data_IF_794908034706
#
_entry.id   IF_794908034706
#
_cell.length_a   1.000
_cell.length_b   1.000
_cell.length_c   1.000
_cell.angle_alpha   90.00
_cell.angle_beta   90.00
_cell.angle_gamma   90.00
#
_symmetry.space_group_name_H-M   'P 1'
#
loop_
_entity.id
_entity.type
_entity.pdbx_description
1 polymer ?
#
# COMPACT_ATOMS: atom_id res chain seq x y z
N UNK A 1 11.25 -0.35 11.52
CA UNK A 1 10.19 -0.46 10.90
C UNK A 1 10.29 -0.88 9.20
N UNK A 2 10.47 -1.81 8.86
CA UNK A 2 10.63 -2.08 7.52
C UNK A 2 9.57 -1.20 6.64
N UNK A 3 9.85 -0.17 5.95
CA UNK A 3 8.80 0.43 4.45
C UNK A 3 7.98 -0.98 3.85
N UNK A 4 7.18 -0.87 3.79
CA UNK A 4 5.69 -1.49 3.07
C UNK A 4 6.44 -1.32 1.17
N UNK A 5 6.90 -2.42 0.58
CA UNK A 5 7.25 -2.37 -0.36
C UNK A 5 6.48 -3.07 -1.75
N UNK A 6 5.68 -2.43 -2.39
CA UNK A 6 4.71 -2.86 -3.62
C UNK A 6 5.59 -3.53 -4.68
N UNK A 7 5.58 -5.16 -4.56
CA UNK A 7 6.01 -6.27 -4.85
C UNK A 7 5.98 -6.32 -6.80
N UNK A 8 6.45 -6.53 -7.81
CA UNK A 8 7.06 -6.35 -9.30
C UNK A 8 5.26 -7.00 -9.86
N UNK A 9 4.63 -6.07 -10.26
CA UNK A 9 4.03 -5.88 -11.42
C UNK A 9 3.98 -7.04 -12.40
N UNK A 10 3.50 -8.19 -11.83
CA UNK A 10 3.70 -9.39 -12.32
C UNK A 10 2.38 -9.22 -13.46
N UNK A 11 2.19 -8.65 -14.33
CA UNK A 11 1.64 -8.65 -15.86
C UNK A 11 1.17 -9.69 -16.63
N UNK A 12 0.22 -10.61 -16.15
CA UNK A 12 0.03 -11.68 -16.42
C UNK A 12 -1.33 -11.01 -17.43
N UNK A 13 -0.91 -10.21 -19.16
CA UNK A 13 -1.90 -9.73 -19.75
C UNK A 13 -1.94 -10.72 -20.64
N UNK A 14 -2.99 -11.51 -20.22
CA UNK A 14 -3.82 -12.79 -21.49
C UNK A 14 -4.38 -11.97 -22.67
N UNK A 15 -3.37 -11.71 -23.79
CA UNK A 15 -3.68 -11.59 -24.52
C UNK A 15 -4.88 -12.99 -25.48
N UNK A 16 -5.94 -12.52 -25.38
CA UNK A 16 -7.17 -13.64 -25.70
C UNK A 16 -6.84 -13.46 -27.15
N UNK A 17 -5.89 -14.00 -28.29
CA UNK A 17 -6.46 -14.08 -29.68
C UNK A 17 -6.87 -15.34 -29.66
N UNK A 18 -7.82 -15.62 -30.59
CA UNK A 18 -8.66 -16.45 -30.68
C UNK A 18 -8.15 -18.32 -31.10
N UNK A 19 -9.27 -18.77 -31.02
CA UNK A 19 -9.10 -20.02 -31.38
C UNK A 19 -7.93 -21.26 -31.19
N UNK A 20 -7.77 -21.67 -30.49
CA UNK A 20 -8.12 -23.52 -30.51
C UNK A 20 -8.09 -24.26 -29.31
N UNK A 21 -8.61 -25.26 -28.77
CA UNK A 21 -9.32 -25.67 -28.05
C UNK A 21 -8.28 -27.07 -27.96
N UNK A 22 -7.20 -27.17 -27.89
CA UNK A 22 -6.91 -28.28 -27.43
C UNK A 22 -5.25 -28.35 -26.94
N UNK A 23 -5.16 -28.92 -25.54
CA UNK A 23 -3.88 -29.13 -25.29
C UNK A 23 -2.61 -28.05 -24.95
N UNK A 24 -2.66 -27.07 -24.00
CA UNK A 24 -2.02 -26.81 -23.53
C UNK A 24 -1.44 -27.76 -22.29
N UNK A 25 -0.43 -28.70 -22.13
CA UNK A 25 0.79 -28.85 -21.54
C UNK A 25 1.66 -27.65 -21.15
N UNK A 26 1.02 -26.62 -20.28
CA UNK A 26 2.04 -25.88 -19.66
C UNK A 26 2.29 -26.25 -18.12
N UNK A 27 3.08 -26.63 -17.22
CA UNK A 27 2.92 -26.76 -15.96
C UNK A 27 2.17 -25.39 -15.63
N UNK A 28 0.59 -25.62 -15.20
CA UNK A 28 -0.08 -24.65 -14.53
C UNK A 28 0.29 -24.15 -13.29
N UNK A 29 0.89 -22.56 -13.59
CA UNK A 29 1.23 -21.84 -12.11
C UNK A 29 0.33 -21.82 -11.39
N UNK A 30 -0.19 -22.96 -10.49
CA UNK A 30 -0.92 -23.27 -9.37
C UNK A 30 -1.78 -22.03 -9.42
N UNK A 31 -3.12 -22.30 -9.97
CA UNK A 31 -4.13 -21.75 -10.46
C UNK A 31 -5.11 -22.25 -8.93
N UNK A 32 -4.16 -20.67 -7.92
CA UNK A 32 -4.76 -20.55 -6.31
C UNK A 32 -6.00 -19.44 -6.64
N UNK A 33 -6.95 -19.58 -6.56
CA UNK A 33 -8.14 -19.03 -6.56
C UNK A 33 -7.66 -18.08 -5.90
N UNK A 34 -7.38 -16.60 -6.34
CA UNK A 34 -7.38 -15.52 -5.80
C UNK A 34 -8.45 -14.97 -4.76
N UNK A 35 -8.12 -15.00 -3.06
CA UNK A 35 -9.47 -14.22 -2.44
C UNK A 35 -9.60 -12.94 -3.34
N UNK A 36 -10.71 -12.92 -2.56
CA UNK A 36 -11.50 -11.32 -3.57
C UNK A 36 -10.82 -10.38 -2.63
N UNK A 37 -10.46 -8.93 -3.23
CA UNK A 37 -10.21 -7.98 -2.35
C UNK A 37 -11.05 -6.97 -1.62
N UNK A 38 -10.41 -7.05 -0.53
CA UNK A 38 -11.24 -6.22 0.87
C UNK A 38 -11.86 -5.00 1.27
N UNK A 39 -10.77 -4.16 -0.84
CA UNK A 39 -10.87 -3.14 -0.60
C UNK A 39 -11.78 -3.09 -2.13
N UNK A 40 -12.91 -2.16 -1.85
CA UNK A 40 -13.57 -1.60 -2.73
C UNK A 40 -13.08 -0.64 -3.87
N UNK A 41 -12.02 -1.11 -4.69
CA UNK A 41 -11.08 0.08 -6.01
C UNK A 41 -12.61 0.49 -6.58
N UNK A 42 -13.69 0.18 -6.48
CA UNK A 42 -14.56 0.80 -7.93
C UNK A 42 -15.03 1.96 -7.33
N UNK A 43 -15.24 2.19 -6.07
CA UNK A 43 -15.76 3.75 -5.45
C UNK A 43 -14.69 4.64 -5.39
N UNK A 44 -13.35 4.37 -5.68
CA UNK A 44 -12.45 5.48 -5.05
C UNK A 44 -12.20 5.97 -5.84
N UNK A 45 -11.45 7.44 -5.84
CA UNK A 45 -11.45 8.76 -6.52
C UNK A 45 -9.62 8.75 -7.28
N UNK A 46 -10.26 8.53 -8.63
CA UNK A 46 -9.09 8.55 -9.34
C UNK A 46 -8.54 9.32 -10.24
N UNK A 47 -9.07 10.96 -9.57
CA UNK A 47 -8.65 12.21 -10.00
C UNK A 47 -7.44 12.24 -10.23
N UNK A 48 -6.36 11.63 -8.94
CA UNK A 48 -5.53 11.89 -8.53
C UNK A 48 -4.50 11.11 -9.83
N UNK A 49 -4.55 9.93 -10.48
CA UNK A 49 -4.08 9.70 -11.47
C UNK A 49 -4.53 10.39 -12.52
N UNK A 50 -5.84 10.66 -12.98
CA UNK A 50 -5.88 11.24 -14.09
C UNK A 50 -5.88 12.88 -14.15
N UNK A 51 -5.60 13.54 -13.44
CA UNK A 51 -5.17 14.75 -13.44
C UNK A 51 -3.83 15.59 -13.39
N UNK A 52 -2.70 14.14 -13.14
CA UNK A 52 -1.77 14.25 -12.76
C UNK A 52 -1.16 13.00 -14.18
N UNK A 53 -1.75 12.22 -14.18
CA UNK A 53 -0.78 11.42 -15.28
C UNK A 53 -2.01 11.64 -16.82
N UNK A 54 -1.16 12.17 -17.65
CA UNK A 54 -1.84 12.64 -18.81
C UNK A 54 -1.16 12.12 -20.29
N UNK A 55 -1.68 11.53 -21.02
CA UNK A 55 -1.51 11.32 -22.34
C UNK A 55 -1.11 12.52 -23.08
N UNK A 56 -0.77 12.34 -24.33
CA UNK A 56 0.06 11.25 -24.93
C UNK A 56 1.49 10.34 -24.43
N UNK A 57 1.94 11.22 -24.00
CA UNK A 57 3.40 10.76 -23.62
C UNK A 57 3.37 10.19 -22.24
N UNK A 58 2.83 10.54 -21.41
CA UNK A 58 2.25 9.98 -20.09
C UNK A 58 4.10 9.52 -19.18
N UNK A 59 4.19 10.71 -18.72
CA UNK A 59 5.52 11.15 -18.58
C UNK A 59 5.74 10.61 -16.87
N UNK A 60 6.65 10.03 -16.51
CA UNK A 60 6.58 8.66 -15.83
C UNK A 60 7.03 9.28 -14.17
N UNK A 61 7.46 10.48 -14.14
CA UNK A 61 7.70 11.29 -12.95
C UNK A 61 6.72 11.61 -12.21
N UNK A 62 5.54 11.71 -12.95
CA UNK A 62 4.16 12.56 -12.47
C UNK A 62 2.92 11.28 -11.99
N UNK A 63 3.86 10.04 -13.68
CA UNK A 63 2.21 9.17 -13.56
C UNK A 63 2.59 7.84 -12.57
N UNK A 64 4.37 7.85 -11.95
CA UNK A 64 4.99 7.33 -11.09
C UNK A 64 4.31 8.00 -9.80
N UNK A 65 4.32 8.73 -9.26
CA UNK A 65 3.88 9.83 -8.05
C UNK A 65 2.44 10.06 -8.05
N UNK A 66 1.81 10.23 -9.11
CA UNK A 66 0.34 9.63 -8.85
C UNK A 66 0.15 8.39 -8.29
N UNK A 67 0.27 7.87 -9.31
CA UNK A 67 0.57 5.83 -8.74
C UNK A 67 0.69 5.59 -6.99
N UNK A 68 2.02 6.34 -6.50
CA UNK A 68 2.27 5.91 -5.51
C UNK A 68 1.08 6.65 -4.45
N UNK A 69 1.08 8.15 -4.59
CA UNK A 69 -0.32 8.66 -3.66
C UNK A 69 -1.33 7.77 -3.79
N UNK A 70 -2.06 7.27 -4.84
CA UNK A 70 -2.93 6.61 -5.06
C UNK A 70 -2.77 5.08 -4.23
N UNK A 71 -1.95 4.53 -4.50
CA UNK A 71 -1.88 2.95 -4.10
C UNK A 71 -0.93 2.69 -2.76
N UNK A 72 -0.28 3.77 -2.23
CA UNK A 72 0.21 3.55 -0.70
C UNK A 72 -0.47 3.24 0.34
N UNK A 73 -1.73 4.10 0.20
CA UNK A 73 -2.75 3.47 1.43
C UNK A 73 -3.34 2.34 1.75
N UNK A 74 -3.05 1.64 0.40
CA UNK A 74 -3.30 -0.02 0.74
C UNK A 74 -2.14 -0.79 0.02
N UNK A 75 -1.20 -0.45 0.44
CA UNK A 75 0.26 -1.49 0.00
C UNK A 75 0.50 -2.61 0.64
N UNK A 76 -0.39 -2.99 1.85
CA UNK A 76 -0.53 -4.09 2.16
C UNK A 76 -1.44 -4.85 1.77
N UNK A 77 -2.65 -4.99 1.27
CA UNK A 77 -3.64 -5.39 0.32
C UNK A 77 -3.35 -5.64 -0.92
N UNK A 78 -2.35 -4.57 -1.58
CA UNK A 78 -1.92 -4.96 -2.85
C UNK A 78 -0.39 -5.99 -3.45
N UNK A 79 -0.15 -5.70 -1.93
CA UNK A 79 1.25 -6.90 -1.80
C UNK A 79 0.85 -8.36 -1.41
N UNK A 80 -0.10 -8.85 -0.95
CA UNK A 80 -1.20 -9.57 -0.96
C UNK A 80 -1.17 -10.76 -2.02
N UNK A 81 -0.23 -11.56 -2.09
CA UNK A 81 0.02 -12.22 -3.21
C UNK A 81 -1.17 -13.36 -3.78
N UNK A 82 -1.83 -13.78 -2.28
CA UNK A 82 -3.27 -14.43 -2.24
C UNK A 82 -4.60 -13.87 -2.67
N UNK A 83 -4.15 -12.64 -2.36
CA UNK A 83 -5.54 -12.19 -3.37
C UNK A 83 -5.42 -11.63 -4.68
N UNK A 84 -6.49 -11.05 -5.37
CA UNK A 84 -6.89 -10.27 -6.52
C UNK A 84 -6.98 -8.34 -6.75
N UNK A 85 -6.25 -7.88 -5.33
CA UNK A 85 -6.40 -6.50 -5.34
C UNK A 85 -5.50 -5.37 -6.18
N UNK A 86 -4.05 -5.92 -6.44
CA UNK A 86 -3.50 -5.28 -7.60
C UNK A 86 -3.94 -5.50 -8.49
N UNK A 87 -5.02 -6.09 -9.29
CA UNK A 87 -5.13 -6.85 -10.45
C UNK A 87 -6.79 -5.81 -10.58
N UNK A 88 -7.25 -6.23 -9.70
CA UNK A 88 -8.64 -5.04 -9.89
C UNK A 88 -8.43 -3.37 -9.74
N UNK A 89 -7.17 -3.42 -8.76
CA UNK A 89 -6.61 -1.86 -8.77
C UNK A 89 -6.29 -1.17 -10.29
N UNK A 90 -5.38 -2.03 -11.03
CA UNK A 90 -4.74 -1.60 -12.32
C UNK A 90 -6.14 -1.80 -13.21
N UNK A 91 -7.12 -2.31 -13.53
CA UNK A 91 -7.97 -2.89 -13.78
C UNK A 91 -9.26 -1.62 -14.23
N UNK A 92 -9.43 -0.78 -13.16
CA UNK A 92 -10.42 0.28 -12.98
C UNK A 92 -9.38 1.32 -12.97
N UNK A 93 -8.32 1.54 -12.59
CA UNK A 93 -7.25 2.57 -13.10
C UNK A 93 -6.88 2.98 -14.34
N UNK A 94 -7.26 1.54 -15.36
CA UNK A 94 -6.89 1.47 -16.76
C UNK A 94 -8.25 2.33 -17.36
N UNK A 95 -9.25 1.83 -16.71
CA UNK A 95 -10.68 2.05 -17.12
C UNK A 95 -11.00 3.02 -17.12
N UNK A 96 -10.80 4.35 -15.98
CA UNK A 96 -10.72 5.42 -15.97
C UNK A 96 -10.13 6.61 -16.57
N UNK A 97 -8.53 6.13 -17.08
CA UNK A 97 -7.63 7.26 -17.09
C UNK A 97 -7.53 7.05 -18.72
N UNK A 98 -8.04 5.88 -18.77
CA UNK A 98 -7.87 4.89 -20.30
C UNK A 98 -6.44 4.73 -20.80
N UNK A 99 -5.36 4.09 -19.73
CA UNK A 99 -3.92 4.22 -20.01
C UNK A 99 -4.03 2.69 -20.64
N UNK A 100 -2.93 2.58 -21.54
CA UNK A 100 -2.12 1.40 -22.15
C UNK A 100 -2.24 0.24 -21.23
N UNK A 101 -2.35 -0.87 -21.23
CA UNK A 101 -1.80 -2.35 -20.58
C UNK A 101 -0.16 -2.18 -20.72
N UNK A 102 0.21 -2.03 -19.24
CA UNK A 102 1.63 -2.16 -19.13
C UNK A 102 2.62 -1.19 -18.15
N UNK A 103 1.58 -0.21 -18.81
CA UNK A 103 2.42 1.98 -18.76
C UNK A 103 3.10 1.66 -17.13
N UNK A 104 2.09 1.28 -16.51
CA UNK A 104 2.94 1.44 -14.95
C UNK A 104 3.34 0.58 -14.42
N UNK A 105 3.56 -1.06 -15.23
CA UNK A 105 4.96 -1.39 -14.67
C UNK A 105 6.03 -1.47 -16.23
N UNK A 106 6.43 -0.59 -17.22
CA UNK A 106 7.35 -0.03 -17.67
C UNK A 106 7.79 0.81 -16.83
N UNK A 107 7.19 1.86 -16.42
CA UNK A 107 7.67 3.25 -16.46
C UNK A 107 7.99 3.25 -14.64
N UNK A 108 7.22 2.90 -13.82
CA UNK A 108 7.39 2.60 -12.70
C UNK A 108 8.16 1.62 -12.16
N UNK A 109 9.61 1.46 -11.85
CA UNK A 109 10.67 1.19 -11.14
C UNK A 109 11.64 1.86 -10.50
N UNK A 110 11.30 1.69 -8.94
CA UNK A 110 12.40 2.59 -8.96
C UNK A 110 13.84 1.49 -7.80
N UNK A 111 13.37 0.40 -7.86
CA UNK A 111 14.16 -0.56 -7.47
C UNK A 111 14.00 -2.14 -8.16
N UNK A 112 15.32 -2.75 -7.09
CA UNK A 112 14.88 -4.17 -7.39
C UNK A 112 13.18 -4.54 -7.49
N UNK A 113 12.67 -4.20 -6.31
CA UNK A 113 11.69 -4.74 -5.59
C UNK A 113 9.95 -4.02 -6.14
N UNK A 114 10.18 -3.39 -6.75
CA UNK A 114 8.97 -2.21 -7.65
C UNK A 114 9.33 -0.79 -7.16
N UNK A 115 7.92 -0.15 -6.43
CA UNK A 115 7.57 1.25 -6.34
C UNK A 115 7.57 0.86 -4.58
N UNK A 116 8.83 2.36 -4.17
CA UNK A 116 8.67 1.98 -2.90
C UNK A 116 7.15 3.55 -2.23
N UNK A 117 6.70 2.92 -1.48
CA UNK A 117 5.86 4.30 -0.07
C UNK A 117 6.45 4.68 0.74
N UNK A 118 6.64 6.02 0.15
CA UNK A 118 7.08 7.25 1.13
C UNK A 118 6.27 6.33 2.57
N UNK A 119 6.81 6.82 3.98
CA UNK A 119 6.49 6.66 5.22
C UNK A 119 5.20 7.46 5.52
N UNK A 120 3.68 6.92 5.90
CA UNK A 120 2.89 7.56 6.07
C UNK A 120 3.14 8.62 7.04
N UNK A 121 2.30 9.76 6.82
CA UNK A 121 2.33 10.54 7.92
C UNK A 121 1.47 10.43 9.26
N UNK A 122 2.54 10.80 10.78
CA UNK A 122 1.66 9.85 11.92
C UNK A 122 0.40 11.02 11.67
N UNK A 123 -0.27 9.86 11.67
CA UNK A 123 -2.17 10.34 11.88
C UNK A 123 -3.34 9.69 10.37
N UNK A 124 -2.65 9.01 9.55
CA UNK A 124 -3.71 8.55 8.90
C UNK A 124 -3.81 7.22 9.72
N UNK A 125 -5.24 7.05 10.10
CA UNK A 125 -5.75 5.63 10.27
C UNK A 125 -6.09 4.88 8.63
N UNK A 126 -5.58 3.98 9.22
CA UNK A 126 -6.09 2.69 7.86
C UNK A 126 -7.30 2.18 8.39
N UNK A 127 -8.15 2.87 7.52
CA UNK A 127 -9.54 2.81 7.95
C UNK A 127 -9.88 0.55 8.23
N UNK A 128 -10.05 0.46 9.36
CA UNK A 128 -10.34 -0.90 10.21
C UNK A 128 -11.18 -0.64 11.02
N UNK A 129 -12.60 -1.08 10.25
CA UNK A 129 -13.24 -1.60 11.26
C UNK A 129 -13.23 -2.39 12.05
N UNK A 130 -13.60 -1.68 13.57
CA UNK A 130 -13.68 -2.32 14.74
C UNK A 130 -11.91 -2.48 15.59
N UNK A 131 -11.53 -1.42 16.06
CA UNK A 131 -10.49 -1.19 17.27
C UNK A 131 -10.77 -0.82 18.54
N UNK A 132 -11.90 -1.07 19.19
CA UNK A 132 -11.70 -0.18 20.81
C UNK A 132 -10.51 -0.88 21.18
N UNK A 133 -9.68 0.66 20.86
CA UNK A 133 -8.11 0.75 21.37
C UNK A 133 -8.20 2.25 22.45
N UNK A 134 -8.68 1.89 23.40
CA UNK A 134 -8.69 2.63 24.71
C UNK A 134 -6.84 2.42 25.36
N UNK A 135 -5.85 2.69 24.76
CA UNK A 135 -4.36 2.71 24.69
C UNK A 135 -4.36 4.07 25.83
N UNK A 136 -4.66 4.36 26.90
CA UNK A 136 -4.37 5.29 27.71
C UNK A 136 -2.87 5.24 27.90
N UNK A 137 -2.06 5.79 26.76
CA UNK A 137 -0.90 6.47 27.09
C UNK A 137 -0.16 7.34 27.90
N UNK A 138 0.43 7.53 28.68
CA UNK A 138 1.22 8.20 29.66
C UNK A 138 1.00 9.76 29.96
N UNK A 139 0.44 9.67 31.22
CA UNK A 139 1.07 11.36 31.75
C UNK A 139 1.03 10.62 33.23
N UNK A 140 2.10 10.47 33.87
CA UNK A 140 2.31 10.60 35.47
C UNK A 140 3.65 10.57 35.80
N UNK A 141 4.56 10.93 35.25
CA UNK A 141 6.43 10.65 35.97
C UNK A 141 6.83 12.10 36.81
N UNK A 142 5.65 12.62 37.43
CA UNK A 142 6.01 13.01 38.26
C UNK A 142 5.19 13.09 39.50
N UNK A 143 5.99 12.36 40.52
CA UNK A 143 5.39 11.98 42.02
C UNK A 143 6.70 10.74 42.47
N UNK A 144 8.15 11.75 42.58
CA UNK A 144 9.64 10.80 43.01
C UNK A 144 10.02 11.74 43.93
N UNK A 145 10.45 13.34 43.78
CA UNK A 145 11.00 13.93 44.25
C UNK A 145 11.17 14.35 45.89
N UNK A 146 9.47 13.93 46.61
CA UNK A 146 10.06 14.40 47.84
C UNK A 146 10.07 13.67 49.02
N UNK A 147 10.13 12.16 49.10
CA UNK A 147 10.74 11.35 49.76
C UNK A 147 12.39 11.60 50.07
N UNK A 148 13.11 11.92 48.97
CA UNK A 148 14.44 11.83 48.73
C UNK A 148 15.13 13.26 49.97
N UNK A 149 14.03 14.59 49.76
CA UNK A 149 14.73 15.36 50.44
C UNK A 149 14.66 15.42 52.29
N UNK A 150 13.52 14.41 52.86
CA UNK A 150 13.54 14.25 53.61
C UNK A 150 14.18 13.63 54.73
N UNK A 151 14.97 12.29 53.95
CA UNK A 151 16.11 11.53 54.53
C UNK A 151 17.62 12.02 54.45
N UNK A 152 17.35 13.15 53.12
CA UNK A 152 19.09 13.76 53.52
C UNK A 152 19.04 14.79 54.86
N UNK A 153 17.49 15.34 55.21
CA UNK A 153 17.32 16.57 56.44
C UNK A 153 17.92 16.02 57.99
N UNK A 154 17.42 14.85 57.70
CA UNK A 154 17.82 13.79 59.19
C UNK A 154 18.85 13.45 59.27
N UNK A 155 19.97 13.83 58.40
CA UNK A 155 21.00 12.76 58.29
C UNK A 155 22.41 14.21 58.84
N UNK A 156 21.81 15.28 58.44
CA UNK A 156 22.18 16.63 58.41
C UNK A 156 22.30 16.88 60.30
N UNK A 157 20.93 16.64 61.18
CA UNK A 157 20.51 17.02 62.41
C UNK A 157 21.05 16.02 63.38
N UNK A 158 22.02 14.99 63.10
CA UNK A 158 22.10 13.81 63.56
C UNK A 158 23.94 13.38 64.44
#
# INVERSE_FOLDING_TARGET
MPAAQLLPLQFQVMYLRHTDLWLCQWDAPSFRPKKACPVNFEYLNYTIMTSQCKGPKYPPNLCCGALKEFACPYADQLNDVSNDCASTMFSYINLYGKYPPGLFASECREGKQGLECPALPPGQPANDTNHAFTLRKTLSFFILPLAFSLLVLFQIVS
#
